data_IF_682884744450
#
_entry.id   IF_682884744450
#
_cell.length_a   1.000
_cell.length_b   1.000
_cell.length_c   1.000
_cell.angle_alpha   90.00
_cell.angle_beta   90.00
_cell.angle_gamma   90.00
#
_symmetry.space_group_name_H-M   'P 1'
#
loop_
_entity.id
_entity.type
_entity.pdbx_description
1 polymer ?
#
# COMPACT_ATOMS: atom_id res chain seq x y z
N UNK A 1 1.32 -17.55 -0.20
CA UNK A 1 1.45 -17.81 -1.33
C UNK A 1 2.21 -17.21 -2.37
N UNK A 2 2.85 -17.22 -3.66
CA UNK A 2 3.70 -16.62 -4.03
C UNK A 2 2.44 -16.60 -5.17
N UNK A 3 2.78 -15.46 -5.72
CA UNK A 3 1.89 -14.80 -7.08
C UNK A 3 1.66 -15.82 -8.65
N UNK A 4 2.89 -16.46 -8.63
CA UNK A 4 3.18 -17.44 -9.49
C UNK A 4 2.92 -18.49 -9.31
N UNK A 5 2.79 -18.94 -7.98
CA UNK A 5 2.14 -19.96 -7.46
C UNK A 5 0.32 -19.84 -8.05
N UNK A 6 -0.16 -19.12 -7.60
CA UNK A 6 -2.01 -17.85 -7.65
C UNK A 6 -2.36 -18.50 -9.19
N UNK A 7 -1.13 -18.42 -10.09
CA UNK A 7 -1.39 -18.08 -11.38
C UNK A 7 -1.08 -19.55 -11.78
N UNK A 8 -0.24 -20.22 -11.72
CA UNK A 8 -0.48 -22.02 -12.39
C UNK A 8 -1.39 -22.61 -11.50
N UNK A 9 -2.28 -22.45 -10.63
CA UNK A 9 -3.07 -23.31 -9.53
C UNK A 9 -4.88 -22.50 -10.61
N UNK A 10 -4.35 -21.78 -11.43
CA UNK A 10 -5.83 -20.64 -11.88
C UNK A 10 -6.59 -21.61 -12.94
N UNK A 11 -7.80 -22.31 -12.37
CA UNK A 11 -8.80 -22.60 -13.42
C UNK A 11 -10.21 -22.02 -13.99
N UNK A 12 -10.14 -20.68 -13.56
CA UNK A 12 -10.27 -19.77 -13.71
C UNK A 12 -10.03 -18.43 -13.96
N UNK A 13 -10.30 -17.09 -14.23
CA UNK A 13 -9.73 -15.92 -14.36
C UNK A 13 -9.80 -15.78 -12.91
N UNK A 14 -8.23 -14.87 -12.54
CA UNK A 14 -8.41 -14.42 -11.41
C UNK A 14 -8.34 -12.85 -10.72
N UNK A 15 -9.08 -12.26 -9.99
CA UNK A 15 -9.27 -11.00 -9.59
C UNK A 15 -8.08 -10.74 -8.60
N UNK A 16 -7.80 -9.33 -8.98
CA UNK A 16 -6.58 -8.88 -7.79
C UNK A 16 -6.39 -7.06 -7.79
N UNK A 17 -6.45 -6.81 -7.01
CA UNK A 17 -6.38 -5.19 -7.36
C UNK A 17 -5.22 -4.63 -6.40
N UNK A 18 -5.20 -2.96 -6.60
CA UNK A 18 -4.18 -2.60 -6.07
C UNK A 18 -4.51 -1.06 -5.39
N UNK A 19 -4.00 -1.20 -3.97
CA UNK A 19 -3.96 -0.40 -2.57
C UNK A 19 -3.09 0.67 -2.85
N UNK A 20 -3.40 2.00 -2.64
CA UNK A 20 -3.31 3.26 -2.16
C UNK A 20 -2.96 3.11 -0.21
N UNK A 21 -2.33 3.30 0.26
CA UNK A 21 -2.08 3.41 1.45
C UNK A 21 -2.50 4.82 1.70
N UNK A 22 -3.00 4.95 3.24
CA UNK A 22 -3.64 6.48 3.14
C UNK A 22 -2.77 7.65 3.64
N UNK A 23 -3.06 8.89 4.16
CA UNK A 23 -1.75 9.52 4.35
C UNK A 23 -1.19 9.27 5.93
N UNK A 24 -0.10 9.76 6.28
CA UNK A 24 -0.07 10.08 7.89
C UNK A 24 -0.84 10.59 8.56
N UNK A 25 -1.32 10.30 9.39
CA UNK A 25 -2.37 10.57 10.70
C UNK A 25 -3.95 10.45 10.11
N UNK A 26 -4.05 9.85 9.02
CA UNK A 26 -5.43 8.99 8.97
C UNK A 26 -5.53 7.80 9.07
N UNK A 27 -6.82 7.26 9.21
CA UNK A 27 -7.10 6.20 10.46
C UNK A 27 -6.91 5.16 8.92
N UNK A 28 -6.55 3.96 9.34
CA UNK A 28 -6.40 2.57 8.36
C UNK A 28 -7.99 1.86 8.52
N UNK A 29 -9.08 2.45 9.21
CA UNK A 29 -10.45 2.41 8.93
C UNK A 29 -10.41 2.49 7.44
N UNK A 30 -10.30 3.51 6.70
CA UNK A 30 -10.64 3.78 4.88
C UNK A 30 -10.03 2.42 4.43
N UNK A 31 -9.08 2.20 4.43
CA UNK A 31 -8.49 1.20 3.52
C UNK A 31 -9.97 -0.19 3.80
N UNK A 32 -10.05 -0.46 4.94
CA UNK A 32 -10.69 -1.64 4.76
C UNK A 32 -12.20 -1.51 4.70
N UNK A 33 -13.03 -0.19 4.46
CA UNK A 33 -14.12 0.27 3.94
C UNK A 33 -14.28 0.12 2.13
N UNK A 34 -12.83 0.23 1.71
CA UNK A 34 -12.53 -0.19 0.50
C UNK A 34 -12.68 -1.62 0.00
N UNK A 35 -11.86 -2.25 0.69
CA UNK A 35 -11.35 -3.53 0.62
C UNK A 35 -13.08 -4.46 1.05
N UNK A 36 -13.16 -4.33 1.95
CA UNK A 36 -14.44 -4.90 2.28
C UNK A 36 -15.65 -5.09 0.99
N UNK A 37 -15.78 -4.59 0.45
CA UNK A 37 -16.53 -4.82 -0.56
C UNK A 37 -16.30 -6.02 -1.97
N UNK A 38 -14.95 -5.47 -1.97
CA UNK A 38 -14.40 -6.53 -3.27
C UNK A 38 -13.86 -8.15 -2.51
N UNK A 39 -13.57 -8.16 -1.25
CA UNK A 39 -14.17 -9.55 -0.66
C UNK A 39 -15.01 -10.51 -1.04
N UNK A 40 -15.88 -9.81 -1.40
CA UNK A 40 -17.28 -10.94 -1.85
C UNK A 40 -16.60 -11.36 -3.12
N UNK A 41 -15.53 -11.13 -3.97
CA UNK A 41 -15.32 -11.56 -5.73
C UNK A 41 -14.08 -12.29 -5.51
N UNK A 42 -13.72 -12.74 -3.77
CA UNK A 42 -12.65 -14.01 -3.51
C UNK A 42 -11.22 -13.47 -4.15
N UNK A 43 -10.23 -11.95 -4.35
CA UNK A 43 -9.39 -11.60 -4.67
C UNK A 43 -8.55 -12.83 -4.50
N UNK A 44 -7.57 -12.97 -5.32
CA UNK A 44 -6.31 -13.73 -5.22
C UNK A 44 -5.09 -13.52 -4.34
N UNK A 45 -4.57 -12.14 -4.48
CA UNK A 45 -4.23 -11.50 -3.73
C UNK A 45 -4.18 -9.70 -3.95
N UNK A 46 -3.43 -8.86 -3.05
CA UNK A 46 -3.46 -7.17 -2.96
C UNK A 46 -2.37 -6.79 -3.17
N UNK A 47 -2.26 -6.06 -3.91
CA UNK A 47 -1.32 -5.51 -4.43
C UNK A 47 -0.99 -3.89 -3.70
N UNK A 48 0.24 -3.29 -3.07
CA UNK A 48 -0.09 -2.12 -1.96
C UNK A 48 1.63 -1.65 -2.16
N UNK A 49 0.76 -0.28 -2.90
CA UNK A 49 1.96 0.81 -3.17
C UNK A 49 2.62 1.74 -2.87
N UNK A 50 3.64 2.09 -3.06
CA UNK A 50 5.13 2.12 -2.48
C UNK A 50 5.22 3.97 -3.40
N UNK A 51 5.55 4.72 -2.42
CA UNK A 51 5.53 6.33 -2.83
C UNK A 51 6.93 6.79 -2.16
N UNK A 52 7.40 6.80 -3.60
CA UNK A 52 9.01 7.79 -3.49
C UNK A 52 8.79 8.99 -2.24
N UNK A 53 9.70 9.21 -1.11
CA UNK A 53 9.87 10.55 -0.39
C UNK A 53 9.80 11.72 -1.60
N UNK A 54 8.83 12.43 -0.94
CA UNK A 54 8.47 14.03 -1.47
C UNK A 54 9.75 15.15 -0.84
N UNK A 55 10.31 15.78 -1.43
CA UNK A 55 11.21 17.17 -0.80
C UNK A 55 10.41 18.23 -0.50
N UNK A 56 10.28 18.74 0.34
CA UNK A 56 9.20 19.72 1.00
C UNK A 56 10.86 20.86 1.26
N UNK A 57 10.52 22.56 0.80
CA UNK A 57 11.10 23.46 1.62
C UNK A 57 10.72 23.79 2.20
N UNK A 58 11.44 24.20 3.48
CA UNK A 58 11.22 24.24 4.81
C UNK A 58 11.55 26.20 4.91
N UNK A 59 11.14 27.29 5.21
CA UNK A 59 11.45 28.58 5.28
C UNK A 59 12.15 28.07 6.54
N UNK A 60 13.32 29.12 6.77
CA UNK A 60 14.14 28.99 8.10
C UNK A 60 13.92 30.79 8.11
N UNK A 61 13.51 31.60 7.83
CA UNK A 61 14.11 32.92 7.88
C UNK A 61 14.45 33.97 7.02
N UNK A 62 14.89 34.99 7.11
CA UNK A 62 16.02 35.66 6.38
C UNK A 62 15.89 34.64 4.34
N UNK A 63 15.22 34.56 3.87
CA UNK A 63 14.61 33.50 2.89
C UNK A 63 15.96 32.58 2.46
N UNK A 64 15.89 31.85 3.77
CA UNK A 64 16.88 30.11 4.11
C UNK A 64 15.70 29.39 3.64
N UNK A 65 15.86 28.43 2.68
CA UNK A 65 15.01 27.62 2.64
C UNK A 65 15.45 26.51 3.22
N UNK A 66 15.39 25.62 4.19
CA UNK A 66 15.86 24.56 4.27
C UNK A 66 14.86 22.94 3.44
N UNK A 67 15.73 22.63 2.71
CA UNK A 67 15.38 21.04 1.99
C UNK A 67 15.03 19.76 2.93
N UNK A 68 13.89 19.52 3.08
CA UNK A 68 13.34 18.46 3.72
C UNK A 68 12.87 16.86 3.13
N UNK A 69 13.36 15.92 3.21
CA UNK A 69 12.85 14.75 2.99
C UNK A 69 11.76 14.55 3.67
N UNK A 70 10.41 14.04 3.36
CA UNK A 70 9.44 13.43 4.24
C UNK A 70 8.58 12.26 2.74
N UNK A 71 8.31 11.68 4.11
CA UNK A 71 7.51 10.61 3.60
C UNK A 71 5.79 10.55 3.75
N UNK A 72 5.01 10.61 3.25
CA UNK A 72 3.51 10.94 3.44
C UNK A 72 2.90 9.63 3.86
N UNK A 73 2.99 8.89 3.73
CA UNK A 73 2.19 7.70 4.04
C UNK A 73 3.01 6.38 4.81
N UNK A 74 2.36 6.02 5.29
CA UNK A 74 2.82 5.10 6.53
C UNK A 74 3.34 3.77 5.42
N UNK A 75 4.21 2.89 6.14
CA UNK A 75 5.30 2.12 5.93
C UNK A 75 4.33 0.98 5.30
N UNK A 76 4.32 0.75 4.06
CA UNK A 76 3.80 -0.27 2.82
C UNK A 76 3.95 -1.90 3.72
N UNK A 77 5.14 -1.98 4.23
CA UNK A 77 5.03 -3.10 5.22
C UNK A 77 3.67 -3.52 6.14
N UNK A 78 3.85 -2.77 7.05
CA UNK A 78 2.59 -2.47 7.91
C UNK A 78 1.18 -2.61 7.48
N UNK A 79 0.91 -1.96 6.71
CA UNK A 79 -0.33 -1.80 5.42
C UNK A 79 -0.36 -3.25 5.15
N UNK A 80 0.67 -3.76 4.46
CA UNK A 80 0.78 -5.31 4.22
C UNK A 80 0.52 -6.27 4.88
N UNK A 81 1.25 -6.87 6.31
CA UNK A 81 1.08 -7.54 7.22
C UNK A 81 -0.64 -7.49 7.93
N UNK A 82 -1.27 -5.73 7.81
CA UNK A 82 -2.58 -6.02 8.71
C UNK A 82 -3.61 -6.27 7.90
N UNK A 83 -3.26 -5.91 6.21
CA UNK A 83 -4.22 -6.93 5.50
C UNK A 83 -4.28 -8.17 5.47
N UNK A 84 -3.06 -8.83 5.22
CA UNK A 84 -2.87 -10.59 5.72
C UNK A 84 -3.86 -11.26 7.12
N UNK A 85 -3.24 -10.04 8.16
CA UNK A 85 -3.55 -10.79 9.37
C UNK A 85 -5.40 -10.22 9.21
N UNK A 86 -5.91 -9.51 8.76
CA UNK A 86 -7.10 -9.47 8.54
C UNK A 86 -8.10 -10.25 7.95
N UNK A 87 -7.67 -10.38 6.97
CA UNK A 87 -8.26 -10.79 5.44
C UNK A 87 -7.89 -12.07 4.81
N UNK A 88 -7.31 -12.66 5.41
CA UNK A 88 -6.29 -14.18 5.48
C UNK A 88 -5.68 -14.21 3.91
N UNK A 89 -5.22 -13.07 3.52
CA UNK A 89 -5.02 -12.79 2.19
C UNK A 89 -3.28 -12.31 1.80
N UNK A 90 -2.73 -12.96 0.71
CA UNK A 90 -1.64 -12.80 -0.02
C UNK A 90 -1.51 -11.12 -0.21
N UNK A 91 -0.24 -10.36 0.27
CA UNK A 91 -0.69 -9.41 -0.18
C UNK A 91 0.95 -9.05 -0.92
N UNK A 92 1.15 -7.99 -1.53
CA UNK A 92 2.25 -8.10 -2.59
C UNK A 92 2.80 -6.00 -2.46
N UNK A 93 3.90 -6.31 -1.60
CA UNK A 93 4.40 -5.26 -1.44
C UNK A 93 4.83 -4.32 -2.27
N UNK A 94 4.52 -3.06 -3.16
CA UNK A 94 5.71 -2.58 -4.23
C UNK A 94 6.93 -2.02 -3.15
N UNK A 95 7.73 -1.91 -4.18
CA UNK A 95 9.34 -1.12 -3.78
C UNK A 95 9.95 -0.45 -5.05
N UNK A 96 10.00 0.76 -4.19
CA UNK A 96 11.19 1.50 -5.32
C UNK A 96 12.41 1.80 -5.04
N UNK A 97 13.49 1.10 -5.80
CA UNK A 97 14.80 1.14 -5.35
C UNK A 97 15.74 2.56 -6.21
N UNK A 98 15.80 3.58 -5.20
CA UNK A 98 15.68 4.90 -5.87
C UNK A 98 16.73 6.06 -4.75
#
# INVERSE_FOLDING_TARGET
>A
MKVSEHLRRAKAPLLSFEILPPLKGKDIRSIYAGIDPLMEFKPSFINVTYHREEVIYKERGHGLLQKIRVRKRPGTIGICATIKAKYDIDTVPHLICG
#
